data_IF_222960791425
#
_entry.id   IF_222960791425
#
_cell.length_a   1.000
_cell.length_b   1.000
_cell.length_c   1.000
_cell.angle_alpha   90.00
_cell.angle_beta   90.00
_cell.angle_gamma   90.00
#
_symmetry.space_group_name_H-M   'P 1'
#
loop_
_entity.id
_entity.type
_entity.pdbx_description
1 polymer ?
#
# COMPACT_ATOMS: atom_id res chain seq x y z
N UNK A 1 19.91 -0.25 4.59
CA UNK A 1 19.07 -0.29 3.25
C UNK A 1 20.80 0.33 2.54
N UNK A 2 21.52 1.89 2.59
CA UNK A 2 22.12 1.91 1.79
C UNK A 2 23.74 0.98 1.51
N UNK A 3 23.93 -0.14 2.70
CA UNK A 3 24.53 -0.65 2.11
C UNK A 3 24.37 -1.75 1.41
N UNK A 4 23.22 -2.47 1.74
CA UNK A 4 22.70 -3.10 0.48
C UNK A 4 22.78 -3.02 -0.87
N UNK A 5 22.37 -1.41 -1.25
CA UNK A 5 21.87 -1.38 -2.46
C UNK A 5 23.66 -1.06 -3.03
N UNK A 6 24.16 -0.24 -2.06
CA UNK A 6 25.79 -0.65 -2.65
C UNK A 6 26.66 -2.09 -3.14
N UNK A 7 26.06 -3.01 -2.19
CA UNK A 7 26.18 -4.38 -2.91
C UNK A 7 25.61 -4.64 -4.54
N UNK A 8 23.94 -4.53 -4.07
CA UNK A 8 23.74 -4.30 -5.69
C UNK A 8 24.40 -3.71 -6.82
N UNK A 9 24.66 -2.67 -6.18
CA UNK A 9 25.18 -1.51 -7.45
C UNK A 9 26.84 -2.11 -8.39
N UNK A 10 27.36 -3.07 -7.14
CA UNK A 10 28.54 -3.74 -7.30
C UNK A 10 28.62 -5.11 -7.90
N UNK A 11 27.13 -5.26 -7.80
CA UNK A 11 27.46 -6.76 -9.18
C UNK A 11 26.79 -6.85 -10.26
N UNK A 12 27.64 -6.98 -11.14
CA UNK A 12 28.05 -6.64 -12.39
C UNK A 12 26.60 -7.50 -13.40
N UNK A 13 26.31 -8.29 -12.61
CA UNK A 13 24.70 -9.09 -13.41
C UNK A 13 23.43 -8.71 -12.94
N UNK A 14 23.53 -7.38 -12.48
CA UNK A 14 22.06 -6.27 -11.91
C UNK A 14 22.09 -5.60 -12.67
N UNK A 15 21.05 -5.11 -13.89
CA UNK A 15 21.06 -4.09 -14.27
C UNK A 15 19.58 -3.67 -13.57
N UNK A 16 20.22 -1.87 -12.53
CA UNK A 16 19.34 -1.26 -12.38
C UNK A 16 18.21 -0.42 -13.46
N UNK A 17 18.76 -0.67 -14.31
CA UNK A 17 17.71 0.18 -15.45
C UNK A 17 16.30 -1.01 -15.68
N UNK A 18 16.14 -2.20 -15.39
CA UNK A 18 15.24 -2.52 -15.58
C UNK A 18 14.37 -3.26 -13.96
N UNK A 19 14.82 -2.10 -13.05
CA UNK A 19 14.54 -1.54 -12.19
C UNK A 19 13.30 0.24 -11.80
N UNK A 20 13.33 0.26 -13.21
CA UNK A 20 13.43 1.76 -13.06
C UNK A 20 12.27 1.60 -14.38
N UNK A 21 11.03 1.78 -13.80
CA UNK A 21 10.19 1.81 -15.27
C UNK A 21 8.96 2.53 -14.99
N UNK A 22 8.70 3.48 -13.72
CA UNK A 22 7.88 3.91 -13.63
C UNK A 22 8.33 5.30 -12.89
N UNK A 23 7.71 6.37 -13.10
CA UNK A 23 8.44 7.65 -12.71
C UNK A 23 6.46 7.78 -11.69
N UNK A 24 7.01 7.15 -10.91
CA UNK A 24 5.55 7.03 -9.57
C UNK A 24 5.07 8.38 -8.74
N UNK A 25 6.32 9.38 -8.49
CA UNK A 25 5.88 11.16 -7.74
C UNK A 25 5.42 11.83 -9.18
N UNK A 26 5.83 11.33 -10.22
CA UNK A 26 6.06 12.58 -11.48
C UNK A 26 6.88 13.92 -11.41
N UNK A 27 8.04 13.07 -10.96
CA UNK A 27 8.61 13.82 -10.66
C UNK A 27 9.42 15.12 -11.80
N UNK A 28 8.94 14.85 -13.46
CA UNK A 28 9.30 15.61 -14.64
C UNK A 28 7.65 16.42 -14.50
N UNK A 29 6.77 16.16 -14.00
CA UNK A 29 5.71 16.84 -14.02
C UNK A 29 4.69 16.66 -15.36
N UNK A 30 5.17 15.93 -16.13
CA UNK A 30 4.30 15.34 -17.17
C UNK A 30 2.87 14.79 -17.48
N UNK A 31 2.66 13.99 -16.15
CA UNK A 31 1.68 13.42 -16.06
C UNK A 31 1.74 12.27 -16.20
N UNK A 32 2.64 11.27 -17.08
CA UNK A 32 3.06 10.07 -17.55
C UNK A 32 3.90 9.62 -16.41
N UNK A 33 3.62 8.53 -15.57
CA UNK A 33 4.02 7.76 -14.87
C UNK A 33 4.10 6.02 -15.24
N UNK A 34 4.19 6.05 -16.47
CA UNK A 34 5.01 4.25 -17.12
C UNK A 34 5.83 5.17 -17.88
N UNK A 35 7.18 5.77 -16.95
CA UNK A 35 8.94 5.98 -17.76
C UNK A 35 9.90 5.76 -16.54
N UNK A 36 10.64 5.90 -16.88
CA UNK A 36 11.82 5.36 -15.90
C UNK A 36 12.01 6.85 -15.62
N UNK A 37 12.16 7.20 -14.29
CA UNK A 37 12.56 8.59 -13.84
C UNK A 37 14.08 8.33 -13.03
N UNK A 38 14.91 7.71 -12.94
CA UNK A 38 15.95 7.36 -12.39
C UNK A 38 15.78 7.21 -11.22
N UNK A 39 14.89 6.78 -10.31
CA UNK A 39 14.15 5.63 -8.61
C UNK A 39 14.64 4.68 -9.31
N UNK A 40 15.00 3.63 -8.23
CA UNK A 40 14.18 2.49 -8.41
C UNK A 40 13.07 2.23 -7.84
N UNK A 41 11.73 1.79 -8.68
CA UNK A 41 10.77 1.78 -8.48
C UNK A 41 10.05 0.47 -7.26
N UNK A 42 10.59 -0.16 -6.58
CA UNK A 42 9.91 -0.82 -5.71
C UNK A 42 10.75 -1.74 -4.95
N UNK A 43 11.65 -0.68 -3.83
CA UNK A 43 13.10 -1.52 -3.08
C UNK A 43 11.85 -1.97 -2.03
N UNK A 44 12.48 -3.39 -1.90
CA UNK A 44 11.95 -4.62 -1.03
C UNK A 44 13.29 -4.89 -0.19
N UNK A 45 13.16 -5.19 1.26
CA UNK A 45 14.79 -5.20 1.56
C UNK A 45 14.41 -6.54 2.62
N UNK A 46 15.05 -7.50 2.84
CA UNK A 46 15.00 -8.82 4.18
C UNK A 46 16.18 -8.60 4.32
N UNK A 47 15.97 -8.81 6.26
CA UNK A 47 16.91 -8.56 6.74
C UNK A 47 17.10 -10.01 7.56
N UNK A 48 17.78 -10.45 8.42
CA UNK A 48 18.09 -11.91 8.79
C UNK A 48 17.67 -11.33 10.31
N UNK A 49 16.95 -12.42 11.21
CA UNK A 49 16.46 -12.27 12.76
C UNK A 49 14.88 -12.35 12.38
N UNK A 50 14.05 -12.70 13.25
CA UNK A 50 12.63 -12.57 13.61
C UNK A 50 12.32 -11.14 13.46
N UNK A 51 11.32 -10.60 13.22
CA UNK A 51 10.60 -9.35 12.80
C UNK A 51 10.00 -9.45 14.45
N UNK A 52 10.30 -7.58 14.92
CA UNK A 52 9.21 -7.62 16.20
C UNK A 52 7.73 -7.95 15.94
N UNK A 53 7.45 -8.14 14.91
CA UNK A 53 5.88 -8.59 14.02
C UNK A 53 5.53 -9.55 14.99
N UNK A 54 6.53 -10.57 14.55
CA UNK A 54 6.29 -11.91 15.18
C UNK A 54 7.10 -12.33 17.03
N UNK A 55 7.17 -11.36 17.50
CA UNK A 55 7.69 -11.51 18.54
C UNK A 55 9.15 -11.11 18.96
N UNK A 56 10.01 -10.53 17.41
CA UNK A 56 11.15 -9.87 17.70
C UNK A 56 12.53 -11.28 18.15
N UNK A 57 11.83 -12.86 18.36
CA UNK A 57 13.14 -13.34 18.34
C UNK A 57 13.80 -13.13 19.67
N UNK A 58 15.38 -13.67 19.58
CA UNK A 58 16.39 -12.97 20.90
C UNK A 58 16.64 -11.26 21.14
N UNK A 59 16.04 -10.84 20.19
CA UNK A 59 16.26 -9.38 20.47
C UNK A 59 14.92 -8.62 20.57
N UNK A 60 13.64 -9.63 20.74
CA UNK A 60 12.30 -8.85 21.04
C UNK A 60 11.96 -7.78 20.34
N UNK A 61 11.64 -6.80 21.43
CA UNK A 61 11.25 -5.05 21.68
C UNK A 61 12.46 -4.25 20.52
N UNK A 62 13.78 -4.95 20.70
CA UNK A 62 14.69 -4.03 19.84
C UNK A 62 14.95 -4.93 18.39
N UNK A 63 13.99 -5.69 17.80
CA UNK A 63 13.70 -6.31 16.42
C UNK A 63 13.33 -4.96 15.73
N UNK A 64 13.38 -5.33 13.92
CA UNK A 64 13.12 -4.05 13.20
C UNK A 64 11.33 -5.30 12.73
N UNK A 65 10.41 -4.02 13.05
CA UNK A 65 9.21 -4.71 12.83
C UNK A 65 8.85 -4.21 10.49
N UNK A 66 8.37 -5.22 10.53
CA UNK A 66 7.70 -5.13 9.06
C UNK A 66 7.36 -3.60 9.05
N UNK A 67 7.73 -3.01 7.74
CA UNK A 67 7.06 -1.82 7.33
C UNK A 67 7.71 -1.33 5.95
N UNK A 68 7.07 -0.40 5.87
CA UNK A 68 7.06 0.72 4.28
C UNK A 68 8.15 2.16 5.07
N UNK A 69 8.71 2.59 4.68
CA UNK A 69 9.27 3.83 4.74
C UNK A 69 10.33 4.45 3.52
N UNK A 70 11.00 5.46 4.14
CA UNK A 70 11.63 6.04 2.88
C UNK A 70 13.04 6.46 3.93
N UNK A 71 14.40 7.11 2.96
CA UNK A 71 15.39 7.89 3.41
C UNK A 71 15.64 8.60 3.46
N UNK A 72 14.90 10.02 4.20
CA UNK A 72 14.36 11.34 4.06
C UNK A 72 14.52 12.15 2.54
N UNK A 73 15.53 11.60 1.93
CA UNK A 73 15.33 12.13 0.90
C UNK A 73 16.09 11.23 -0.74
N UNK A 74 15.96 11.14 -2.10
CA UNK A 74 16.36 10.39 -2.43
C UNK A 74 18.16 10.32 -2.98
N UNK A 75 18.21 8.87 -2.29
CA UNK A 75 19.74 8.79 -1.87
C UNK A 75 20.90 7.99 -3.42
N UNK A 76 21.50 9.07 -4.45
CA UNK A 76 22.23 8.62 -4.87
C UNK A 76 23.00 7.35 -4.79
N UNK A 77 22.79 5.57 -5.79
CA UNK A 77 23.62 5.23 -5.10
C UNK A 77 25.06 5.05 -6.08
N UNK A 78 26.01 4.98 -5.47
CA UNK A 78 27.22 5.38 -6.27
C UNK A 78 27.98 4.41 -7.15
N UNK A 79 28.48 4.63 -7.55
CA UNK A 79 29.06 3.91 -8.60
C UNK A 79 27.96 3.06 -9.74
N UNK A 80 26.57 3.98 -9.98
CA UNK A 80 25.74 3.06 -10.86
C UNK A 80 25.76 4.33 -12.16
N UNK A 81 25.57 4.37 -13.09
CA UNK A 81 24.59 5.74 -13.92
C UNK A 81 23.61 5.57 -14.92
N UNK A 82 22.76 6.35 -14.43
CA UNK A 82 21.21 6.81 -14.98
C UNK A 82 21.25 7.45 -15.92
N UNK A 83 20.53 7.59 -16.97
CA UNK A 83 20.44 8.66 -17.95
C UNK A 83 19.03 9.43 -17.42
N UNK A 84 18.34 8.93 -16.58
CA UNK A 84 17.12 9.65 -16.44
C UNK A 84 17.28 10.42 -14.79
N UNK A 85 16.63 11.23 -14.47
CA UNK A 85 16.61 11.91 -13.45
C UNK A 85 17.47 12.52 -12.93
N UNK A 86 17.34 13.54 -12.30
CA UNK A 86 18.17 14.80 -11.33
C UNK A 86 19.13 14.05 -10.14
N UNK A 87 19.70 12.96 -10.38
CA UNK A 87 20.36 12.18 -9.03
C UNK A 87 21.66 12.22 -9.68
N UNK A 88 22.64 13.41 -10.10
CA UNK A 88 23.62 13.55 -10.67
C UNK A 88 24.13 12.56 -11.52
N UNK A 89 23.67 11.92 -12.25
CA UNK A 89 23.86 11.02 -13.11
C UNK A 89 23.97 9.25 -13.04
N UNK A 90 23.11 9.19 -11.69
CA UNK A 90 22.98 8.30 -11.00
C UNK A 90 22.02 7.91 -10.69
N UNK A 91 21.28 6.09 -10.46
CA UNK A 91 20.42 5.71 -9.86
C UNK A 91 19.97 5.85 -8.56
N UNK A 92 18.97 6.19 -7.89
CA UNK A 92 18.72 6.56 -6.57
C UNK A 92 17.66 5.52 -5.87
N UNK A 93 17.59 5.70 -4.93
CA UNK A 93 16.72 5.17 -3.93
C UNK A 93 15.60 5.87 -3.43
N UNK A 94 14.80 6.14 -3.19
CA UNK A 94 13.65 6.91 -1.91
C UNK A 94 13.42 6.38 -0.67
N UNK A 95 12.43 5.21 -0.98
CA UNK A 95 11.41 4.51 -0.22
C UNK A 95 11.30 2.84 -0.30
N UNK A 96 11.59 2.46 0.73
CA UNK A 96 11.55 0.78 0.60
C UNK A 96 10.01 0.32 1.63
N UNK A 97 9.89 -0.64 1.28
CA UNK A 97 9.91 -2.02 2.61
C UNK A 97 10.47 -2.71 3.00
N UNK A 98 10.87 -2.90 4.37
CA UNK A 98 11.59 -3.89 4.97
C UNK A 98 10.54 -4.84 5.80
N UNK A 99 11.46 -6.54 5.57
CA UNK A 99 10.39 -7.29 6.45
C UNK A 99 11.61 -8.57 7.03
N UNK A 100 11.49 -9.16 7.54
CA UNK A 100 12.15 -10.18 8.12
C UNK A 100 12.47 -11.48 6.88
N UNK A 101 13.85 -12.31 6.72
CA UNK A 101 13.90 -13.21 5.48
C UNK A 101 13.20 -14.35 5.57
N UNK A 102 11.98 -14.65 6.94
CA UNK A 102 10.95 -15.63 7.05
C UNK A 102 9.69 -15.41 7.78
N UNK A 103 9.39 -13.90 6.70
CA UNK A 103 8.04 -12.97 6.95
C UNK A 103 7.40 -14.54 5.97
N UNK A 104 5.67 -14.13 6.38
CA UNK A 104 5.22 -15.16 5.98
C UNK A 104 4.55 -13.76 4.78
N UNK A 105 3.89 -14.55 3.16
CA UNK A 105 3.29 -13.73 2.38
C UNK A 105 2.40 -12.57 2.93
N UNK A 106 1.85 -12.33 3.67
CA UNK A 106 0.26 -11.84 4.21
C UNK A 106 1.32 -10.75 4.73
N UNK A 107 2.42 -10.55 5.31
CA UNK A 107 3.34 -9.24 5.95
C UNK A 107 4.15 -8.79 4.75
N UNK A 108 4.73 -9.43 3.63
CA UNK A 108 5.32 -8.79 2.52
C UNK A 108 4.34 -8.36 1.58
N UNK A 109 3.16 -8.77 1.34
CA UNK A 109 2.26 -8.17 0.93
C UNK A 109 1.30 -6.69 1.40
N UNK A 110 1.32 -7.06 2.79
CA UNK A 110 0.70 -5.69 3.36
C UNK A 110 2.39 -4.92 3.54
N UNK A 111 3.20 -4.80 3.54
CA UNK A 111 3.88 -3.36 3.22
C UNK A 111 4.39 -3.22 2.00
N UNK A 112 4.15 -4.10 0.98
CA UNK A 112 3.68 -3.86 -0.31
C UNK A 112 2.78 -3.29 -0.51
N UNK A 113 1.59 -3.12 -0.26
CA UNK A 113 0.51 -2.41 -0.25
C UNK A 113 0.42 -1.39 0.68
N UNK A 114 1.32 -0.62 1.52
CA UNK A 114 1.84 0.38 1.84
C UNK A 114 3.00 1.26 0.51
N UNK A 115 3.41 0.27 0.01
CA UNK A 115 4.31 0.83 -1.37
C UNK A 115 3.16 1.47 -2.55
N UNK A 116 2.26 0.43 -2.70
CA UNK A 116 1.17 0.96 -4.04
C UNK A 116 0.41 2.13 -3.49
N UNK A 117 0.84 2.98 -1.99
CA UNK A 117 -0.13 3.95 -1.68
C UNK A 117 -0.96 3.54 -0.77
N UNK A 118 -1.15 2.24 -0.16
CA UNK A 118 -2.50 1.69 0.59
C UNK A 118 -1.75 2.40 2.15
N UNK A 119 -3.14 2.75 3.15
CA UNK A 119 -2.60 3.34 4.74
C UNK A 119 -3.42 2.13 5.23
N UNK A 120 -2.95 2.03 6.68
CA UNK A 120 -3.18 0.66 7.44
C UNK A 120 -5.03 0.94 7.23
N UNK A 121 -5.59 0.35 7.49
CA UNK A 121 -6.77 -0.06 7.59
C UNK A 121 -7.59 -0.51 8.98
N UNK A 122 -6.46 -0.35 9.90
CA UNK A 122 -6.83 -0.80 11.56
C UNK A 122 -6.47 0.49 12.17
N UNK A 123 -6.44 0.53 13.93
CA UNK A 123 -6.50 1.73 14.32
C UNK A 123 -5.04 1.49 14.96
N UNK A 124 -4.62 2.27 14.10
CA UNK A 124 -2.79 2.45 14.47
C UNK A 124 -2.12 3.17 15.55
N UNK A 125 -3.46 3.74 16.32
CA UNK A 125 -2.60 4.49 17.60
C UNK A 125 -3.43 3.24 18.78
N UNK A 126 -3.37 2.01 18.42
CA UNK A 126 -3.81 1.23 19.62
C UNK A 126 -4.59 2.11 20.80
N UNK A 127 -5.82 2.29 20.21
CA UNK A 127 -6.80 3.32 20.96
C UNK A 127 -7.59 2.17 21.68
N UNK A 128 -7.80 1.30 21.04
CA UNK A 128 -8.79 -0.01 21.32
C UNK A 128 -10.30 0.27 20.73
N UNK A 129 -10.30 1.68 19.97
CA UNK A 129 -11.27 1.54 18.76
C UNK A 129 -11.75 0.47 18.28
N UNK A 130 -11.26 -0.44 17.92
CA UNK A 130 -11.27 -1.90 16.93
C UNK A 130 -10.79 -1.64 15.56
N UNK A 131 -11.02 -2.76 14.87
CA UNK A 131 -10.65 -3.25 13.47
C UNK A 131 -11.46 -2.83 12.53
N UNK A 132 -12.11 -1.86 11.93
CA UNK A 132 -13.37 -1.64 10.93
C UNK A 132 -13.14 -2.69 9.84
N UNK A 133 -12.33 -3.20 9.44
CA UNK A 133 -12.32 -4.18 8.28
C UNK A 133 -11.59 -5.38 8.89
N UNK A 134 -10.58 -5.32 9.98
CA UNK A 134 -10.26 -6.67 10.42
C UNK A 134 -9.65 -7.72 9.01
N UNK A 135 -10.22 -8.77 9.46
CA UNK A 135 -9.04 -9.84 8.82
C UNK A 135 -10.07 -9.69 7.10
N UNK A 136 -10.81 -8.96 7.05
CA UNK A 136 -11.39 -8.80 5.67
C UNK A 136 -10.31 -7.97 4.40
N UNK A 137 -9.47 -7.14 5.14
CA UNK A 137 -8.35 -6.94 4.26
C UNK A 137 -7.13 -7.30 4.61
N UNK A 138 -6.24 -7.24 3.71
CA UNK A 138 -5.01 -7.37 3.75
C UNK A 138 -3.99 -6.41 4.45
N UNK A 139 -4.66 -5.26 4.54
CA UNK A 139 -4.07 -3.64 5.21
C UNK A 139 -4.74 -3.98 6.55
N UNK A 140 -4.62 -4.97 7.05
CA UNK A 140 -5.31 -5.04 8.00
C UNK A 140 -5.16 -6.42 9.02
N UNK A 141 -5.65 -6.64 10.11
CA UNK A 141 -5.25 -8.31 10.25
C UNK A 141 -5.58 -9.69 8.90
N UNK A 142 -6.38 -9.27 8.29
CA UNK A 142 -6.25 -10.23 6.72
C UNK A 142 -4.81 -10.20 6.38
N UNK A 143 -3.72 -10.07 6.75
CA UNK A 143 -2.32 -10.05 6.34
C UNK A 143 -2.18 -11.21 7.26
N UNK A 144 -2.46 -11.43 8.57
CA UNK A 144 -1.95 -12.64 9.12
C UNK A 144 -3.09 -13.85 9.05
N UNK A 145 -3.50 -13.93 7.94
CA UNK A 145 -4.88 -15.37 7.78
C UNK A 145 -4.14 -16.16 7.61
N UNK A 146 -4.31 -17.77 7.99
CA UNK A 146 -4.31 -18.88 7.37
C UNK A 146 -3.96 -19.83 9.08
N UNK A 147 -3.34 -21.15 8.42
CA UNK A 147 -3.54 -21.78 9.39
C UNK A 147 -2.41 -21.65 10.23
N UNK A 148 -1.18 -21.04 9.23
CA UNK A 148 -0.14 -20.75 9.93
C UNK A 148 -0.04 -19.18 9.78
N UNK A 149 -0.18 -18.26 11.13
CA UNK A 149 -0.30 -16.94 10.43
C UNK A 149 0.75 -16.04 9.22
N UNK A 150 0.12 -15.31 8.02
CA UNK A 150 -0.03 -14.74 7.22
C UNK A 150 0.43 -15.75 6.19
N UNK A 151 0.17 -16.93 6.35
CA UNK A 151 0.44 -18.09 5.52
C UNK A 151 -0.78 -18.12 3.77
N UNK A 152 -1.80 -17.71 4.63
CA UNK A 152 -2.56 -17.09 3.25
C UNK A 152 -3.54 -16.26 3.95
N UNK A 153 -3.25 -14.83 3.37
CA UNK A 153 -4.06 -13.86 3.30
C UNK A 153 -4.79 -13.40 2.76
N UNK A 154 -5.56 -12.70 2.98
CA UNK A 154 -7.19 -12.04 2.53
C UNK A 154 -6.50 -11.09 1.43
N UNK A 155 -7.67 -10.93 0.49
CA UNK A 155 -7.11 -9.49 -0.50
C UNK A 155 -7.17 -8.39 -0.08
N UNK A 156 -6.90 -6.91 -0.98
CA UNK A 156 -7.51 -6.03 -0.76
C UNK A 156 -8.71 -5.55 -0.05
N UNK A 157 -9.01 -4.63 0.25
CA UNK A 157 -10.56 -4.38 1.11
C UNK A 157 -10.92 -4.05 -0.41
N UNK A 158 -12.41 -3.69 -0.70
CA UNK A 158 -12.85 -3.19 -2.01
C UNK A 158 -12.55 -1.71 -2.46
N UNK A 159 -12.53 -0.66 -0.77
CA UNK A 159 -12.02 0.46 -0.59
C UNK A 159 -10.67 0.48 -1.32
N UNK A 160 -9.43 -0.33 -1.08
CA UNK A 160 -8.31 -0.11 -1.53
C UNK A 160 -8.29 -0.66 -3.38
N UNK A 161 -8.84 -1.27 -3.55
CA UNK A 161 -9.01 -2.08 -4.72
C UNK A 161 -9.41 -0.60 -5.54
N UNK A 162 -10.43 0.02 -4.83
CA UNK A 162 -11.04 1.29 -5.74
C UNK A 162 -9.99 2.44 -5.76
N UNK A 163 -9.20 2.65 -4.92
CA UNK A 163 -7.50 3.57 -4.78
C UNK A 163 -6.91 3.35 -5.21
N UNK A 164 -6.44 1.92 -5.60
CA UNK A 164 -5.68 1.22 -6.56
C UNK A 164 -5.69 1.39 -7.77
N UNK A 165 -7.51 1.13 -8.33
CA UNK A 165 -8.22 1.67 -9.60
C UNK A 165 -7.97 2.59 -10.05
N UNK A 166 -8.46 3.77 -9.10
CA UNK A 166 -8.08 5.44 -9.74
C UNK A 166 -6.61 5.67 -9.50
N UNK A 167 -5.85 5.42 -8.71
CA UNK A 167 -4.37 6.10 -8.86
C UNK A 167 -3.17 5.00 -9.66
N UNK A 168 -3.38 3.86 -9.94
CA UNK A 168 -2.82 3.08 -10.96
C UNK A 168 -3.16 2.39 -12.35
N UNK A 169 -4.57 2.57 -12.40
CA UNK A 169 -5.04 2.59 -13.76
C UNK A 169 -5.54 1.09 -13.08
N UNK A 170 -6.36 0.02 -14.22
CA UNK A 170 -6.62 -1.29 -14.58
C UNK A 170 -7.59 -1.46 -14.12
N UNK A 171 -7.87 -2.74 -14.23
CA UNK A 171 -9.83 -3.02 -13.38
C UNK A 171 -9.41 -3.82 -12.01
N UNK A 172 -9.32 -3.53 -11.47
CA UNK A 172 -9.30 -4.13 -9.80
C UNK A 172 -10.67 -4.70 -9.57
N UNK A 173 -11.74 -3.67 -9.59
CA UNK A 173 -13.20 -3.87 -8.73
C UNK A 173 -14.48 -3.36 -9.62
N UNK A 174 -15.66 -3.94 -10.15
CA UNK A 174 -16.64 -4.28 -10.89
C UNK A 174 -17.67 -3.81 -9.05
N UNK A 175 -18.01 -2.57 -9.87
CA UNK A 175 -19.43 -2.04 -8.65
C UNK A 175 -20.00 -1.13 -9.48
N UNK A 176 -21.01 -1.06 -9.33
CA UNK A 176 -22.57 -0.16 -9.25
C UNK A 176 -22.02 0.97 -8.65
N UNK A 177 -22.91 2.18 -8.84
CA UNK A 177 -23.11 3.19 -8.30
C UNK A 177 -25.03 4.10 -8.10
N UNK A 178 -25.16 3.26 -6.65
CA UNK A 178 -26.59 4.25 -6.62
C UNK A 178 -26.81 5.14 -5.53
N UNK A 179 -27.53 6.01 -6.08
CA UNK A 179 -28.14 6.93 -5.22
C UNK A 179 -28.93 6.35 -4.21
N UNK A 180 -28.92 7.43 -2.72
CA UNK A 180 -29.34 7.24 -1.84
C UNK A 180 -31.08 7.23 -1.72
N UNK A 181 -31.31 8.49 -2.45
CA UNK A 181 -32.64 8.62 -2.62
C UNK A 181 -33.63 7.20 -3.70
N UNK A 182 -32.72 6.53 -4.31
CA UNK A 182 -33.01 5.30 -5.12
C UNK A 182 -33.53 4.13 -4.85
N UNK A 183 -33.21 4.19 -3.15
CA UNK A 183 -32.65 3.21 -2.53
C UNK A 183 -34.56 2.44 -1.78
N UNK A 184 -34.74 1.51 -1.68
CA UNK A 184 -35.84 1.26 -1.14
C UNK A 184 -35.81 1.00 0.23
N UNK A 185 -37.44 1.92 1.30
CA UNK A 185 -37.25 2.15 2.55
C UNK A 185 -37.28 0.74 3.18
N UNK A 186 -37.87 -0.22 2.13
CA UNK A 186 -38.41 -1.62 2.96
C UNK A 186 -36.94 -2.66 2.58
N UNK A 187 -35.75 -2.08 1.90
CA UNK A 187 -34.66 -2.80 1.66
C UNK A 187 -35.05 -2.94 -0.02
N UNK A 188 -33.09 -3.05 0.02
CA UNK A 188 -32.86 -3.80 -1.44
C UNK A 188 -31.87 -4.98 -1.17
N UNK A 189 -32.28 -5.68 -2.15
CA UNK A 189 -31.31 -7.17 -2.22
C UNK A 189 -30.08 -6.66 -3.67
N UNK A 190 -29.21 -6.94 -3.27
CA UNK A 190 -27.93 -6.93 -4.35
C UNK A 190 -27.49 -8.51 -4.49
N UNK A 191 -27.22 -9.14 -5.66
CA UNK A 191 -26.47 -10.20 -5.43
C UNK A 191 -24.40 -9.62 -6.13
N UNK A 192 -23.73 -10.04 -5.39
CA UNK A 192 -22.68 -9.44 -5.20
C UNK A 192 -21.91 -10.40 -5.64
N UNK A 193 -21.00 -10.84 -6.52
CA UNK A 193 -19.71 -11.71 -6.66
C UNK A 193 -18.51 -11.42 -5.42
N UNK A 194 -17.64 -12.59 -4.75
CA UNK A 194 -16.27 -12.28 -4.51
C UNK A 194 -15.28 -11.07 -4.90
N UNK A 195 -14.91 -10.53 -4.17
CA UNK A 195 -13.98 -9.20 -4.96
C UNK A 195 -12.74 -9.65 -5.51
N UNK A 196 -12.60 -10.81 -5.66
CA UNK A 196 -11.45 -12.09 -6.33
C UNK A 196 -11.71 -12.74 -7.09
N UNK A 197 -12.78 -12.63 -7.31
CA UNK A 197 -13.52 -13.64 -8.59
C UNK A 197 -14.48 -12.63 -9.92
N UNK A 198 -13.85 -12.32 -10.94
CA UNK A 198 -13.99 -12.44 -11.94
C UNK A 198 -15.73 -12.63 -12.50
N UNK A 199 -16.54 -12.74 -11.44
CA UNK A 199 -18.05 -13.02 -11.79
C UNK A 199 -18.57 -12.53 -12.69
N UNK A 200 -19.72 -12.55 -12.82
CA UNK A 200 -21.12 -11.73 -13.86
C UNK A 200 -21.50 -10.42 -13.00
N UNK A 201 -21.76 -10.81 -11.54
CA UNK A 201 -22.43 -9.67 -11.03
C UNK A 201 -21.07 -8.68 -10.42
N UNK A 202 -21.56 -7.06 -10.16
CA UNK A 202 -20.84 -6.47 -9.41
C UNK A 202 -20.24 -6.73 -8.24
N UNK A 203 -19.01 -6.58 -8.06
CA UNK A 203 -18.22 -6.92 -6.58
C UNK A 203 -18.74 -6.61 -5.66
N UNK A 204 -19.11 -5.10 -5.51
CA UNK A 204 -19.44 -3.84 -4.90
C UNK A 204 -20.78 -3.07 -5.02
N UNK A 205 -21.52 -2.53 -4.34
CA UNK A 205 -22.82 -1.62 -4.44
C UNK A 205 -22.07 -0.23 -3.48
N UNK A 206 -21.78 0.58 -4.51
CA UNK A 206 -21.62 1.81 -4.08
C UNK A 206 -22.77 2.79 -3.80
N UNK A 207 -23.08 3.17 -2.40
CA UNK A 207 -24.35 4.13 -2.12
C UNK A 207 -23.68 5.93 -2.16
N UNK A 208 -24.04 6.66 -3.07
CA UNK A 208 -23.88 7.52 -3.08
C UNK A 208 -24.50 8.83 -1.77
N UNK A 209 -23.92 9.01 -1.09
CA UNK A 209 -24.69 10.13 0.27
C UNK A 209 -24.18 11.24 -0.20
N UNK A 210 -25.09 12.59 0.38
CA UNK A 210 -24.84 13.79 -0.16
C UNK A 210 -23.77 14.00 0.89
N UNK A 211 -22.89 14.96 0.06
CA UNK A 211 -21.70 15.80 0.81
C UNK A 211 -22.09 16.28 2.22
N UNK A 212 -21.41 15.61 3.19
CA UNK A 212 -21.79 16.46 4.83
C UNK A 212 -20.20 17.06 4.95
N UNK A 213 -20.44 18.28 5.74
CA UNK A 213 -19.15 19.34 6.09
C UNK A 213 -19.64 18.76 8.04
N UNK A 214 -18.39 17.96 7.93
CA UNK A 214 -18.37 17.32 9.53
C UNK A 214 -16.87 17.90 9.90
N UNK A 215 -17.50 19.06 11.17
CA UNK A 215 -16.52 20.10 12.26
C UNK A 215 -15.66 18.97 12.88
N UNK A 216 -14.60 19.06 12.87
CA UNK A 216 -13.39 18.26 13.74
C UNK A 216 -13.60 18.51 14.81
N UNK A 217 -12.96 17.90 15.69
CA UNK A 217 -13.23 18.09 17.26
C UNK A 217 -11.89 18.21 17.60
N UNK A 218 -11.50 18.92 18.75
CA UNK A 218 -10.25 19.31 19.43
C UNK A 218 -9.63 17.80 19.42
N UNK A 219 -8.49 17.85 19.04
CA UNK A 219 -7.52 19.75 18.79
C UNK A 219 -7.51 20.04 17.34
N UNK A 220 -8.28 19.50 16.58
CA UNK A 220 -8.39 19.34 15.37
C UNK A 220 -9.86 21.31 15.11
N UNK A 221 -10.08 21.59 16.26
CA UNK A 221 -10.59 23.04 15.98
C UNK A 221 -10.54 23.68 14.86
N UNK A 222 -11.28 24.08 14.29
CA UNK A 222 -11.49 24.83 13.22
C UNK A 222 -11.03 23.78 11.64
N UNK A 223 -10.61 23.16 11.49
CA UNK A 223 -10.51 21.92 10.53
C UNK A 223 -11.91 21.48 10.38
N UNK A 224 -12.06 21.32 8.91
CA UNK A 224 -13.09 20.92 8.08
C UNK A 224 -12.89 19.87 7.57
N UNK A 225 -13.79 18.99 7.48
CA UNK A 225 -13.23 17.35 6.80
C UNK A 225 -14.40 17.38 5.85
N UNK A 226 -14.26 17.57 4.60
CA UNK A 226 -15.07 16.50 3.79
C UNK A 226 -15.66 15.15 3.44
N UNK A 227 -16.40 15.00 4.20
CA UNK A 227 -16.90 13.62 3.73
C UNK A 227 -17.80 13.37 2.73
N UNK A 228 -17.20 13.49 1.40
CA UNK A 228 -18.16 12.72 0.42
C UNK A 228 -18.22 11.43 0.56
N UNK A 229 -19.74 10.95 0.85
CA UNK A 229 -19.80 9.82 1.27
C UNK A 229 -19.75 8.96 -0.20
N UNK A 230 -18.84 7.85 0.17
CA UNK A 230 -19.11 6.76 -0.55
C UNK A 230 -19.00 5.73 0.71
N UNK A 231 -19.98 5.24 1.40
CA UNK A 231 -20.28 4.01 2.02
C UNK A 231 -20.69 3.01 1.74
#
# INVERSE_FOLDING_TARGET
VKEALAQVAADPAIDLAEFDQEDRYDLNGNGNRDEPDGLIDHLMIFHSCVGEEAGGGDLGENAIWAHRWNLGAPYPIPGTSSPNGDFGGQFAAYDYTIQPIDAAAGVCAHEYGHDLGLPDEYDTKYSGKGEPVATWSIMSSGSWAGVIGGTEPTGFSPWAKEFLQASLGGNWLHGSNVQLADLNPRGNVYMLDQANDKGRNDDVVRINLPAKQVPLNPPYAGQYQYHGGKG
#
